data_IF_171574930539
#
_entry.id   IF_171574930539
#
_cell.length_a   1.000
_cell.length_b   1.000
_cell.length_c   1.000
_cell.angle_alpha   90.00
_cell.angle_beta   90.00
_cell.angle_gamma   90.00
#
_symmetry.space_group_name_H-M   'P 1'
#
loop_
_entity.id
_entity.type
_entity.pdbx_description
1 polymer ?
#
# COMPACT_ATOMS: atom_id res chain seq x y z
N UNK A 1 0.44 -2.46 16.39
CA UNK A 1 0.84 -3.81 15.86
C UNK A 1 1.60 -3.79 14.58
N UNK A 2 2.34 -4.68 13.99
CA UNK A 2 3.27 -4.24 13.05
C UNK A 2 2.81 -5.31 11.80
N UNK A 3 2.44 -4.62 11.06
CA UNK A 3 1.78 -5.50 9.40
C UNK A 3 2.42 -6.30 9.09
N UNK A 4 3.78 -6.71 9.29
CA UNK A 4 4.57 -7.70 8.74
C UNK A 4 3.74 -9.17 9.84
N UNK A 5 3.90 -8.75 10.77
CA UNK A 5 3.45 -10.25 11.51
C UNK A 5 1.97 -10.80 11.17
N UNK A 6 0.92 -9.73 10.71
CA UNK A 6 0.05 -10.06 9.92
C UNK A 6 -0.27 -10.76 9.00
N UNK A 7 0.93 -10.80 7.81
CA UNK A 7 1.13 -11.94 6.70
C UNK A 7 1.04 -13.13 6.77
N UNK A 8 -0.21 -13.65 6.69
CA UNK A 8 -0.37 -15.24 6.25
C UNK A 8 -0.11 -15.56 4.75
N UNK A 9 -0.41 -15.03 4.09
CA UNK A 9 -0.79 -15.32 2.85
C UNK A 9 0.32 -14.51 1.92
N UNK A 10 0.88 -15.06 0.51
CA UNK A 10 2.09 -14.43 0.24
C UNK A 10 1.82 -14.80 -1.45
N UNK A 11 1.00 -13.42 -2.37
CA UNK A 11 0.57 -13.70 -3.56
C UNK A 11 1.56 -14.21 -4.35
N UNK A 12 1.65 -15.02 -5.54
CA UNK A 12 2.36 -15.54 -6.78
C UNK A 12 2.44 -14.01 -7.84
N UNK A 13 3.54 -14.62 -8.01
CA UNK A 13 4.21 -13.34 -8.54
C UNK A 13 3.92 -14.25 -10.22
N UNK A 14 3.21 -13.10 -11.13
CA UNK A 14 3.25 -13.76 -12.32
C UNK A 14 4.26 -12.95 -13.58
N UNK A 15 4.71 -11.82 -13.04
CA UNK A 15 5.65 -11.29 -13.67
C UNK A 15 6.64 -11.11 -12.81
N UNK A 16 7.68 -12.01 -11.88
CA UNK A 16 9.33 -11.77 -11.16
C UNK A 16 10.16 -10.70 -11.03
N UNK A 17 10.18 -9.60 -12.48
CA UNK A 17 10.92 -8.88 -12.92
C UNK A 17 9.87 -7.80 -12.10
N UNK A 18 9.00 -7.25 -12.92
CA UNK A 18 8.18 -6.44 -12.34
C UNK A 18 8.00 -6.37 -10.36
N UNK A 19 7.81 -7.52 -10.07
CA UNK A 19 7.51 -7.87 -8.49
C UNK A 19 8.67 -7.48 -7.95
N UNK A 20 9.95 -7.61 -8.27
CA UNK A 20 11.16 -7.47 -8.01
C UNK A 20 11.10 -5.49 -8.11
N UNK A 21 11.38 -5.32 -9.06
CA UNK A 21 10.80 -3.48 -9.05
C UNK A 21 10.57 -2.99 -7.96
N UNK A 22 9.22 -3.70 -7.69
CA UNK A 22 8.74 -3.03 -6.83
C UNK A 22 9.14 -3.04 -5.19
N UNK A 23 9.60 -4.41 -5.10
CA UNK A 23 9.92 -4.76 -3.55
C UNK A 23 11.62 -3.84 -3.70
N UNK A 24 12.39 -3.42 -4.62
CA UNK A 24 13.55 -2.42 -4.44
C UNK A 24 13.15 -1.15 -3.56
N UNK A 25 11.75 -0.43 -3.89
CA UNK A 25 12.03 0.52 -2.99
C UNK A 25 11.34 0.58 -1.85
N UNK A 26 11.40 -1.02 -1.27
CA UNK A 26 11.05 -1.18 0.28
C UNK A 26 12.31 -1.99 0.71
N UNK A 27 13.15 -2.01 0.38
CA UNK A 27 14.52 -2.84 0.66
C UNK A 27 14.97 -2.41 2.31
N UNK A 28 14.20 -1.41 3.32
CA UNK A 28 14.36 -1.26 4.56
C UNK A 28 13.40 -2.07 5.68
N UNK A 29 12.45 -2.31 4.70
CA UNK A 29 11.10 -2.96 5.40
C UNK A 29 11.93 -4.87 5.65
N UNK A 30 11.02 -5.40 6.75
CA UNK A 30 10.76 -6.60 6.96
C UNK A 30 10.63 -7.66 5.58
N UNK A 31 11.04 -8.85 5.42
CA UNK A 31 11.13 -9.94 4.62
C UNK A 31 9.91 -10.62 3.80
N UNK A 32 8.96 -10.44 4.88
CA UNK A 32 7.44 -10.85 4.46
C UNK A 32 6.93 -9.40 3.47
N UNK A 33 6.97 -8.51 4.44
CA UNK A 33 6.23 -7.19 3.48
C UNK A 33 7.31 -7.05 2.02
N UNK A 34 8.43 -6.78 1.97
CA UNK A 34 9.10 -7.63 0.19
C UNK A 34 8.50 -8.60 -0.29
N UNK A 35 8.33 -9.66 0.20
CA UNK A 35 7.32 -10.76 -0.71
C UNK A 35 6.38 -10.71 -0.91
N UNK A 36 5.69 -9.99 -0.33
CA UNK A 36 3.98 -9.77 -0.35
C UNK A 36 4.18 -8.56 -1.31
N UNK A 37 4.65 -7.41 -1.60
CA UNK A 37 4.84 -6.45 -2.53
C UNK A 37 5.36 -6.84 -3.87
N UNK A 38 6.15 -8.10 -3.73
CA UNK A 38 6.74 -8.33 -4.91
C UNK A 38 5.74 -9.37 -5.54
N UNK A 39 4.98 -10.19 -4.72
CA UNK A 39 3.88 -11.03 -5.31
C UNK A 39 2.45 -9.96 -6.16
N UNK A 40 2.34 -9.16 -5.06
CA UNK A 40 1.34 -8.42 -5.28
C UNK A 40 1.73 -7.34 -6.84
N UNK A 41 2.95 -6.87 -6.52
CA UNK A 41 3.10 -5.79 -7.51
C UNK A 41 3.63 -6.66 -9.10
N UNK A 42 3.91 -8.04 -9.12
CA UNK A 42 4.29 -9.02 -10.27
C UNK A 42 3.28 -9.85 -10.99
N UNK A 43 1.85 -9.70 -10.02
CA UNK A 43 0.81 -9.94 -10.17
C UNK A 43 -0.49 -9.03 -10.69
N UNK A 44 -0.37 -7.94 -10.33
CA UNK A 44 -1.45 -6.49 -11.06
C UNK A 44 -0.79 -5.48 -11.36
N UNK A 45 -0.47 -5.21 -12.85
CA UNK A 45 0.13 -3.84 -12.99
C UNK A 45 -0.43 -2.17 -12.90
N UNK A 46 -1.75 -2.53 -11.99
CA UNK A 46 -2.71 -1.51 -11.55
C UNK A 46 -2.60 -1.34 -9.82
N UNK A 47 -2.05 -2.44 -9.10
CA UNK A 47 -1.52 -2.58 -7.49
C UNK A 47 0.27 -2.07 -7.97
N UNK A 48 0.76 -2.57 -8.59
CA UNK A 48 2.08 -2.00 -9.11
C UNK A 48 2.34 -0.32 -8.96
N UNK A 49 1.74 -0.23 -9.49
CA UNK A 49 1.10 1.80 -10.15
C UNK A 49 0.92 2.31 -8.75
N UNK A 50 -0.15 1.93 -8.51
CA UNK A 50 -0.83 2.34 -6.73
C UNK A 50 0.81 2.28 -5.55
N UNK A 51 1.42 0.90 -5.52
CA UNK A 51 2.79 1.06 -4.68
C UNK A 51 3.41 2.25 -4.72
N UNK A 52 3.93 2.05 -5.56
CA UNK A 52 4.79 3.06 -6.45
C UNK A 52 4.27 4.59 -6.48
N UNK A 53 3.49 4.86 -6.90
CA UNK A 53 3.05 6.28 -6.93
C UNK A 53 2.67 6.45 -5.30
N UNK A 54 2.26 6.22 -4.21
CA UNK A 54 1.53 5.70 -2.82
C UNK A 54 2.65 5.65 -1.84
N UNK A 55 4.12 5.19 -2.53
CA UNK A 55 5.43 4.10 -1.43
C UNK A 55 5.31 5.60 -0.27
N UNK A 56 5.36 6.58 -0.24
CA UNK A 56 5.43 7.15 1.13
C UNK A 56 4.78 7.17 2.14
N UNK A 57 3.39 7.14 1.87
CA UNK A 57 2.53 6.97 2.87
C UNK A 57 2.36 5.34 2.95
N UNK A 58 2.20 4.08 2.09
CA UNK A 58 2.46 2.86 2.65
C UNK A 58 4.13 2.53 3.60
N UNK A 59 5.19 3.29 3.07
CA UNK A 59 6.37 3.21 4.77
C UNK A 59 5.50 3.13 5.96
N UNK A 60 4.43 4.66 5.96
CA UNK A 60 4.28 4.71 7.03
C UNK A 60 3.37 4.24 7.49
N UNK A 61 2.37 3.55 6.54
CA UNK A 61 1.16 2.86 7.15
C UNK A 61 1.47 1.38 7.76
N UNK A 62 2.62 1.27 7.08
CA UNK A 62 3.80 -0.52 7.79
C UNK A 62 3.59 -0.63 9.21
N UNK A 63 4.15 0.39 9.28
CA UNK A 63 4.75 0.90 10.64
C UNK A 63 3.66 1.63 11.64
N UNK A 64 2.77 2.18 11.01
CA UNK A 64 1.37 2.70 12.09
C UNK A 64 0.29 2.45 11.01
N UNK A 65 -0.01 1.61 10.82
CA UNK A 65 -1.58 1.70 9.79
C UNK A 65 -2.65 2.29 10.44
N UNK A 66 -3.13 2.25 12.05
CA UNK A 66 -4.23 2.60 12.11
C UNK A 66 -4.10 4.54 12.18
N UNK A 67 -2.95 5.14 12.54
CA UNK A 67 -2.88 6.06 12.82
C UNK A 67 -2.54 7.14 11.17
N UNK A 68 -2.18 6.57 10.09
CA UNK A 68 -2.24 6.46 8.64
C UNK A 68 -3.48 6.13 8.10
N UNK A 69 -4.31 5.65 8.34
CA UNK A 69 -5.89 6.11 8.09
C UNK A 69 -6.65 6.39 8.58
N UNK A 70 -6.35 6.75 9.51
CA UNK A 70 -7.60 7.50 10.55
C UNK A 70 -6.81 9.12 10.14
N UNK A 71 -6.12 9.48 9.97
CA UNK A 71 -5.07 10.90 9.43
C UNK A 71 -5.90 11.15 7.76
N UNK A 72 -6.16 10.09 7.28
CA UNK A 72 -6.32 10.18 5.61
C UNK A 72 -7.88 10.35 5.71
N UNK A 73 -8.68 9.80 6.72
CA UNK A 73 -10.29 10.18 7.17
C UNK A 73 -10.62 11.76 7.40
N UNK A 74 -9.06 12.34 8.24
CA UNK A 74 -9.40 13.44 9.52
C UNK A 74 -9.06 14.77 7.71
N UNK A 75 -7.88 14.28 7.06
CA UNK A 75 -7.84 15.30 6.04
C UNK A 75 -8.92 15.71 5.43
N UNK A 76 -9.93 15.14 5.00
CA UNK A 76 -11.05 14.88 4.07
C UNK A 76 -12.09 16.54 5.09
N UNK A 77 -11.94 16.24 6.27
CA UNK A 77 -12.92 17.62 7.05
C UNK A 77 -12.57 18.46 7.21
N UNK A 78 -10.97 18.78 6.38
CA UNK A 78 -10.24 20.28 6.76
C UNK A 78 -10.12 20.55 5.05
N UNK A 79 -10.09 19.76 4.45
CA UNK A 79 -10.09 20.32 2.72
C UNK A 79 -10.84 21.57 2.29
N UNK A 80 -10.57 22.28 1.44
CA UNK A 80 -11.03 23.40 0.82
C UNK A 80 -12.19 22.23 -0.40
N UNK A 81 -13.15 23.28 -0.63
CA UNK A 81 -14.13 22.38 -1.56
C UNK A 81 -13.72 22.22 -2.92
N UNK A 82 -12.58 22.57 -3.34
CA UNK A 82 -12.42 23.54 -4.83
C UNK A 82 -10.99 22.18 -4.82
N UNK A 83 -10.63 21.55 -3.70
CA UNK A 83 -9.60 20.59 -3.33
C UNK A 83 -10.34 19.44 -3.28
N UNK A 84 -11.29 19.02 -3.01
CA UNK A 84 -12.18 18.58 -1.96
C UNK A 84 -12.09 16.80 -3.18
N UNK A 85 -12.16 17.10 -4.44
CA UNK A 85 -12.28 15.74 -5.45
C UNK A 85 -10.97 15.26 -5.43
N UNK A 86 -9.74 16.09 -5.18
CA UNK A 86 -8.73 15.18 -5.58
C UNK A 86 -8.16 14.55 -4.15
N UNK A 87 -8.32 15.43 -2.86
CA UNK A 87 -8.21 14.54 -1.57
C UNK A 87 -9.05 13.19 -1.59
N UNK A 88 -10.12 13.76 -1.98
CA UNK A 88 -11.16 12.27 -2.07
C UNK A 88 -10.38 10.74 -2.80
N UNK A 89 -9.72 11.57 -4.27
CA UNK A 89 -9.49 10.49 -5.25
C UNK A 89 -8.05 9.92 -4.42
N UNK A 90 -7.42 10.49 -3.65
CA UNK A 90 -6.13 10.25 -3.04
C UNK A 90 -6.42 9.02 -2.02
N UNK A 91 -7.33 9.46 -1.21
CA UNK A 91 -7.35 8.89 0.25
C UNK A 91 -8.50 7.69 -0.26
N UNK A 92 -9.29 7.68 -1.30
CA UNK A 92 -9.51 6.22 -1.96
C UNK A 92 -8.91 5.05 -2.74
N UNK A 93 -7.66 5.53 -3.70
CA UNK A 93 -6.47 4.97 -3.72
C UNK A 93 -5.66 4.17 -2.21
N UNK A 94 -5.21 5.12 -1.51
CA UNK A 94 -4.77 4.85 -0.43
C UNK A 94 -5.76 3.73 0.09
N UNK A 95 -6.60 3.94 0.69
CA UNK A 95 -7.56 2.63 1.12
C UNK A 95 -7.21 1.44 0.54
N UNK A 96 -7.92 1.87 -1.07
CA UNK A 96 -8.18 0.57 -1.75
C UNK A 96 -6.88 -0.12 -1.96
N UNK A 97 -5.37 0.45 -2.39
CA UNK A 97 -4.39 -0.05 -1.66
C UNK A 97 -4.31 -0.86 -0.68
N UNK A 98 -4.07 -0.18 0.67
CA UNK A 98 -4.58 -1.21 1.88
C UNK A 98 -5.45 -2.30 2.09
N UNK A 99 -6.42 -2.19 1.49
CA UNK A 99 -7.48 -2.96 1.79
C UNK A 99 -6.98 -4.69 0.54
N UNK A 100 -6.41 -4.27 -0.33
CA UNK A 100 -6.01 -5.24 -1.49
C UNK A 100 -4.82 -5.85 -0.49
N UNK A 101 -3.88 -5.18 -0.29
CA UNK A 101 -2.68 -5.96 0.84
C UNK A 101 -3.32 -6.79 1.99
N UNK A 102 -4.05 -6.09 2.25
CA UNK A 102 -4.54 -6.75 3.56
C UNK A 102 -5.48 -8.56 3.23
N UNK A 103 -6.34 -8.02 2.16
CA UNK A 103 -6.92 -9.28 1.56
C UNK A 103 -5.69 -10.39 0.95
N UNK A 104 -5.48 -9.56 0.09
CA UNK A 104 -4.11 -10.63 -0.48
C UNK A 104 -3.12 -11.59 0.05
N UNK A 105 -2.97 -10.90 1.69
CA UNK A 105 -1.76 -11.09 2.54
C UNK A 105 -2.64 -12.13 3.70
N UNK A 106 -4.19 -11.54 4.11
CA UNK A 106 -4.68 -12.59 5.21
C UNK A 106 -5.50 -13.60 4.06
#
# INVERSE_FOLDING_TARGET
MNFSNSIQHIPRSFDPAQGREVAEGFSDFSLEIQQLLQGVGGSSPYLKSLIEKEAVWLKAAFDHPETCLTQEFKKLSNVANDALAQALRQAKRRVALWTALCDLSG
#
